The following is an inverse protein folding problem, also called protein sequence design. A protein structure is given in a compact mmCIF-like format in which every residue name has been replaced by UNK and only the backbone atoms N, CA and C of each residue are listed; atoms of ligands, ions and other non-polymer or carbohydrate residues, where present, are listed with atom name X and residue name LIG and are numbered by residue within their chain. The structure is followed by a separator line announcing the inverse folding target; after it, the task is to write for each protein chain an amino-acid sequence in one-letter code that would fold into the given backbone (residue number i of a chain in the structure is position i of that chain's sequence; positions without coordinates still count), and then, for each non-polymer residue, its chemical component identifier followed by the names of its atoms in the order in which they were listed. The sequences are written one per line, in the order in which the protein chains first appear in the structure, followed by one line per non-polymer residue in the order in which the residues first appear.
data_IF_834786490143
#
_entry.id   IF_834786490143
#
_cell.length_a   1.000
_cell.length_b   1.000
_cell.length_c   1.000
_cell.angle_alpha   90.00
_cell.angle_beta   90.00
_cell.angle_gamma   90.00
#
_symmetry.space_group_name_H-M   'P 1'
#
loop_
_entity.id
_entity.type
_entity.pdbx_description
1 polymer ?
#
# COMPACT_ATOMS: atom_id res chain seq x y z
N UNK A 1 1.99 -9.50 -10.55
CA UNK A 1 2.45 -8.07 -9.64
C UNK A 1 1.56 -7.36 -9.85
N UNK A 2 1.47 -6.29 -8.52
CA UNK A 2 -0.22 -4.83 -8.71
C UNK A 2 0.90 -3.38 -8.81
N UNK A 3 0.07 -2.93 -9.80
CA UNK A 3 0.65 -1.65 -9.85
C UNK A 3 -0.20 -0.89 -8.69
N UNK A 4 0.49 0.27 -8.62
CA UNK A 4 -0.31 1.30 -7.20
C UNK A 4 -1.74 1.39 -7.63
N UNK A 5 -2.07 1.69 -8.77
CA UNK A 5 -3.55 1.97 -8.86
C UNK A 5 -4.09 0.44 -8.63
N UNK A 6 -4.01 -0.56 -9.63
CA UNK A 6 -4.58 -1.78 -8.96
C UNK A 6 -4.75 -2.14 -7.45
N UNK A 7 -3.48 -1.87 -6.92
CA UNK A 7 -3.76 -2.12 -5.60
C UNK A 7 -4.53 -1.28 -4.32
N UNK A 8 -4.76 0.74 -4.97
CA UNK A 8 -5.90 0.91 -4.53
C UNK A 8 -6.82 0.94 -4.94
N UNK A 9 -7.54 0.41 -5.96
CA UNK A 9 -8.76 -0.38 -5.91
C UNK A 9 -8.89 -1.46 -5.16
N UNK A 10 -8.13 -2.29 -4.88
CA UNK A 10 -8.36 -3.14 -3.96
C UNK A 10 -8.62 -3.30 -2.66
N UNK A 11 -7.62 -2.29 -2.07
CA UNK A 11 -7.82 -1.67 -0.83
C UNK A 11 -9.20 -1.60 -0.93
N UNK A 12 -9.41 0.16 -1.48
CA UNK A 12 -10.97 0.40 -1.33
C UNK A 12 -11.94 -0.37 -1.73
N UNK A 13 -11.84 -1.75 -2.31
CA UNK A 13 -13.42 -2.53 -2.16
C UNK A 13 -13.14 -3.13 -0.94
N UNK A 14 -11.81 -3.23 -0.11
CA UNK A 14 -11.93 -4.15 0.67
C UNK A 14 -11.55 -3.29 2.18
N UNK A 15 -12.25 -1.90 2.17
CA UNK A 15 -11.96 -0.97 3.61
C UNK A 15 -11.77 -1.57 4.77
N UNK A 16 -11.20 -1.21 5.75
CA UNK A 16 -11.19 -1.54 7.01
C UNK A 16 -10.39 -2.61 7.46
N UNK A 17 -9.85 -3.20 6.37
CA UNK A 17 -8.99 -4.65 6.54
C UNK A 17 -7.66 -4.31 6.24
N UNK A 18 -6.26 -4.55 6.83
CA UNK A 18 -5.23 -4.70 6.68
C UNK A 18 -4.82 -5.17 5.48
N UNK A 19 -3.86 -5.20 4.70
CA UNK A 19 -3.34 -5.95 3.76
C UNK A 19 -1.66 -5.76 3.86
N UNK A 20 -0.70 -6.56 4.04
CA UNK A 20 0.66 -6.76 3.81
C UNK A 20 1.16 -7.01 1.84
N UNK A 21 1.82 -6.21 2.02
CA UNK A 21 2.03 -6.14 0.41
C UNK A 21 3.89 -6.23 0.29
N UNK A 22 4.78 -6.75 -0.68
CA UNK A 22 6.19 -6.52 -0.95
C UNK A 22 6.22 -5.33 -1.62
N UNK A 23 7.32 -4.37 -1.46
CA UNK A 23 7.38 -3.56 -2.54
C UNK A 23 7.90 -3.30 -3.10
N UNK A 24 8.29 -2.98 -4.37
CA UNK A 24 9.66 -3.21 -5.59
C UNK A 24 9.38 -1.73 -6.72
N UNK A 25 10.72 -1.18 -6.35
CA UNK A 25 10.86 -0.02 -7.09
C UNK A 25 11.63 -0.39 -8.35
N UNK A 26 10.90 0.56 -9.52
CA UNK A 26 11.88 0.34 -10.79
C UNK A 26 12.42 1.27 -11.15
N UNK A 27 13.65 1.58 -11.06
CA UNK A 27 14.90 2.31 -11.29
C UNK A 27 15.03 2.42 -12.68
N UNK A 28 15.85 3.06 -12.94
CA UNK A 28 16.76 3.13 -14.72
C UNK A 28 15.67 2.79 -16.21
N UNK A 29 16.10 3.28 -17.28
CA UNK A 29 14.89 3.12 -18.24
C UNK A 29 15.98 1.74 -19.09
N UNK A 30 15.31 0.82 -20.15
CA UNK A 30 15.48 0.53 -21.39
C UNK A 30 16.96 -0.72 -20.58
N UNK A 31 18.49 -0.61 -21.37
CA UNK A 31 19.05 -2.14 -20.60
C UNK A 31 19.58 -1.46 -19.36
N UNK A 32 19.55 -0.37 -18.37
CA UNK A 32 19.67 -0.16 -17.18
C UNK A 32 18.37 -0.06 -16.31
N UNK A 33 17.63 -0.87 -16.60
CA UNK A 33 16.49 -0.89 -15.61
C UNK A 33 16.80 -2.30 -14.43
N UNK A 34 16.26 -1.22 -13.33
CA UNK A 34 16.71 -2.18 -12.57
C UNK A 34 15.64 -2.52 -11.81
N UNK A 35 15.37 -3.65 -10.84
CA UNK A 35 14.06 -3.78 -9.49
C UNK A 35 14.84 -4.24 -8.32
N UNK A 36 14.41 -3.51 -7.56
CA UNK A 36 14.97 -3.15 -5.62
C UNK A 36 13.60 -4.30 -5.53
N UNK A 37 13.91 -4.58 -4.52
CA UNK A 37 13.20 -4.80 -3.01
C UNK A 37 13.53 -3.73 -2.30
N UNK A 38 12.47 -2.97 -1.65
CA UNK A 38 12.33 -1.95 -0.64
C UNK A 38 12.01 -2.44 0.53
N UNK A 39 11.22 -3.84 0.72
CA UNK A 39 10.79 -4.44 2.22
C UNK A 39 9.04 -4.52 2.12
N UNK A 40 8.35 -4.68 2.84
CA UNK A 40 7.25 -4.93 3.01
C UNK A 40 6.03 -3.62 3.98
N UNK A 41 5.37 -3.17 3.04
CA UNK A 41 4.15 -2.29 3.50
C UNK A 41 2.83 -3.20 3.93
N UNK A 42 2.23 -2.30 4.92
CA UNK A 42 1.25 -2.93 5.80
C UNK A 42 0.20 -1.86 5.14
N UNK A 43 -1.02 -1.65 4.78
CA UNK A 43 -1.55 -0.75 3.72
C UNK A 43 -3.01 -0.87 4.61
N UNK A 44 -4.24 0.25 4.56
CA UNK A 44 -5.28 -0.04 4.83
C UNK A 44 -5.65 0.93 4.15
N UNK A 45 -7.26 0.80 3.81
CA UNK A 45 -7.85 1.97 3.40
C UNK A 45 -9.25 1.99 3.93
N UNK A 46 -9.48 3.71 4.09
CA UNK A 46 -10.88 4.04 4.52
C UNK A 46 -11.06 5.27 4.11
N UNK A 47 -12.26 5.09 3.50
CA UNK A 47 -12.82 6.12 2.28
C UNK A 47 -11.63 6.30 1.49
N UNK A 48 -11.41 8.24 1.28
CA UNK A 48 -10.66 8.98 -0.01
C UNK A 48 -8.72 8.41 0.78
N UNK A 49 -8.71 8.27 2.09
CA UNK A 49 -7.36 7.72 2.77
C UNK A 49 -6.77 6.74 2.82
N UNK A 50 -5.53 6.50 2.75
CA UNK A 50 -5.34 5.07 2.95
C UNK A 50 -3.75 5.33 3.90
N UNK A 51 -4.14 4.59 4.98
CA UNK A 51 -2.90 4.67 5.89
C UNK A 51 -1.79 2.98 5.47
N UNK A 52 -0.72 3.99 5.14
CA UNK A 52 0.28 3.30 4.50
C UNK A 52 1.72 2.80 5.92
N UNK A 53 1.92 2.21 6.39
CA UNK A 53 3.19 1.75 7.12
C UNK A 53 4.41 0.83 6.57
N UNK A 54 5.39 1.91 6.35
CA UNK A 54 6.33 1.12 5.29
C UNK A 54 7.58 0.13 6.22
N UNK A 55 8.70 -0.47 5.74
CA UNK A 55 9.21 -1.55 6.36
C UNK A 55 10.03 -0.69 7.63
N UNK A 56 10.18 0.52 7.94
CA UNK A 56 10.75 1.25 8.96
C UNK A 56 9.89 1.46 10.26
N UNK A 57 8.61 0.73 9.55
CA UNK A 57 7.36 1.43 10.94
C UNK A 57 6.64 2.37 11.05
N UNK A 58 7.47 3.32 9.96
CA UNK A 58 6.72 4.68 9.94
C UNK A 58 5.36 4.41 9.35
N UNK A 59 3.61 5.06 10.06
CA UNK A 59 3.08 5.35 9.49
C UNK A 59 2.49 6.41 8.70
N UNK A 60 2.01 6.75 7.81
CA UNK A 60 1.73 8.21 6.91
C UNK A 60 0.28 7.58 6.69
N UNK A 61 -0.32 8.68 6.60
CA UNK A 61 -1.83 9.08 6.08
C UNK A 61 -2.12 9.43 4.55
N UNK A 62 -2.48 8.95 3.57
CA UNK A 62 -2.22 9.30 2.04
C UNK A 62 -3.63 9.59 1.34
N UNK A 63 -3.69 10.76 1.08
CA UNK A 63 -4.78 10.48 0.05
C UNK A 63 -5.20 9.58 -1.09
N UNK A 64 -6.04 9.33 -1.66
CA UNK A 64 -5.70 8.54 -3.18
C UNK A 64 -4.45 9.44 -4.08
N UNK A 65 -4.79 10.80 -4.58
CA UNK A 65 -3.37 11.39 -5.46
C UNK A 65 -2.02 11.41 -4.33
N UNK A 66 -1.75 11.19 -3.35
CA UNK A 66 -0.85 10.97 -2.51
C UNK A 66 -0.30 9.73 -2.80
N UNK A 67 -0.96 8.79 -2.90
CA UNK A 67 -0.59 7.39 -2.95
C UNK A 67 0.05 7.11 -3.96
N UNK A 68 -0.79 7.55 -5.01
CA UNK A 68 -0.35 7.12 -6.66
C UNK A 68 0.78 8.53 -7.27
N UNK A 69 0.92 9.77 -6.70
CA UNK A 69 2.12 10.20 -6.21
C UNK A 69 3.68 9.81 -5.81
N UNK A 70 3.32 9.04 -4.48
CA UNK A 70 4.15 8.36 -3.62
C UNK A 70 4.77 7.45 -4.38
N UNK A 71 4.02 5.91 -4.56
CA UNK A 71 4.59 4.80 -5.32
C UNK A 71 3.60 4.65 -6.40
N UNK A 72 4.14 5.78 -7.56
CA UNK A 72 3.72 5.68 -8.89
C UNK A 72 5.02 5.04 -9.60
N UNK A 73 6.39 4.92 -9.08
CA UNK A 73 7.57 4.21 -9.74
C UNK A 73 7.42 2.51 -9.12
N UNK A 74 6.51 2.03 -8.23
CA UNK A 74 6.83 1.10 -7.59
C UNK A 74 5.67 0.03 -8.22
N UNK A 75 6.08 -1.17 -7.84
CA UNK A 75 5.24 -2.09 -8.31
C UNK A 75 5.41 -3.44 -6.64
N UNK A 76 4.09 -3.92 -6.56
CA UNK A 76 3.65 -4.42 -5.49
C UNK A 76 4.04 -6.35 -5.68
N UNK A 77 3.87 -7.47 -4.98
CA UNK A 77 3.32 -8.43 -4.42
C UNK A 77 2.26 -8.42 -4.45
N UNK A 78 1.46 -9.81 -4.52
CA UNK A 78 0.32 -9.81 -3.98
C UNK A 78 -0.43 -9.74 -2.30
N UNK A 79 -1.27 -9.09 -2.64
CA UNK A 79 -1.44 -8.36 -0.84
C UNK A 79 -2.06 -9.49 0.05
N UNK A 80 -1.86 -9.97 0.77
CA UNK A 80 -1.81 -10.94 2.05
C UNK A 80 -2.42 -10.45 3.24
N UNK A 81 -3.90 -10.56 3.47
CA UNK A 81 -4.77 -10.06 4.43
C UNK A 81 -3.61 -10.32 5.64
N UNK A 82 -3.36 -9.37 6.97
CA UNK A 82 -2.87 -9.92 8.15
C UNK A 82 -4.20 -10.18 8.81
N UNK A 83 -5.50 -10.29 8.96
CA UNK A 83 -5.96 -10.75 9.72
C UNK A 83 -6.77 -9.54 10.97
N UNK A 84 -5.79 -8.26 10.98
CA UNK A 84 -5.99 -7.17 11.38
C UNK A 84 -7.40 -6.51 11.02
N UNK A 85 -8.46 -6.35 11.42
CA UNK A 85 -9.69 -5.21 11.21
C UNK A 85 -9.13 -4.09 11.83
N UNK A 86 -9.01 -3.01 11.34
CA UNK A 86 -9.38 -1.69 11.47
C UNK A 86 -10.11 -0.96 11.90
N UNK A 87 -11.75 -1.33 11.57
CA UNK A 87 -12.83 -0.71 11.53
C UNK A 87 -13.31 -1.07 12.83
N UNK A 88 -12.59 -1.52 13.81
CA UNK A 88 -13.07 -1.73 14.90
C UNK A 88 -12.71 -0.10 16.00
N UNK A 89 -13.48 0.63 15.36
CA UNK A 89 -13.71 1.82 16.42
C UNK A 89 -14.04 1.55 17.51
N UNK A 90 -13.42 2.87 18.73
CA UNK A 90 -14.18 1.81 19.96
C UNK A 90 -16.16 1.93 19.84
N UNK A 91 -16.52 1.00 20.61
CA UNK A 91 -17.89 0.49 20.30
C UNK A 91 -19.03 1.45 21.00
N UNK A 92 -17.89 2.36 21.81
CA UNK A 92 -18.92 3.38 22.56
C UNK A 92 -18.21 5.07 22.37
N UNK A 93 -18.61 5.51 22.47
CA UNK A 93 -18.01 7.02 22.39
C UNK A 93 -19.25 7.91 23.34
#
# INVERSE_FOLDING_TARGET
MLSPADLLTFLNERGGREYRVQALLHTGRGRKAAVRELGEYSLTARGETVQATGPSGQTRDLTHTDFLSVFGSYTFGPAQPTGRLTDLGPLFS
#
